data_IF_982381475139
#
_entry.id   IF_982381475139
#
_cell.length_a   1.000
_cell.length_b   1.000
_cell.length_c   1.000
_cell.angle_alpha   90.00
_cell.angle_beta   90.00
_cell.angle_gamma   90.00
#
_symmetry.space_group_name_H-M   'P 1'
#
loop_
_entity.id
_entity.type
_entity.pdbx_description
1 polymer ?
#
# COMPACT_ATOMS: atom_id res chain seq x y z
N UNK A 2 -6.81 -3.08 -2.69
CA UNK A 2 -5.70 -2.33 -2.11
C UNK A 2 -4.51 -2.19 -3.08
N UNK A 3 -3.63 -1.22 -2.80
CA UNK A 3 -2.37 -1.00 -3.51
C UNK A 3 -1.24 -0.73 -2.54
N UNK A 4 -0.03 -1.19 -2.89
CA UNK A 4 1.20 -0.88 -2.18
C UNK A 4 1.72 0.49 -2.61
N UNK A 5 2.18 1.29 -1.64
CA UNK A 5 2.75 2.62 -1.87
C UNK A 5 4.17 2.73 -1.29
N UNK A 6 4.84 1.57 -1.15
CA UNK A 6 6.17 1.41 -0.58
C UNK A 6 6.18 0.29 0.45
N UNK A 7 6.36 0.67 1.72
CA UNK A 7 6.47 -0.22 2.88
C UNK A 7 5.11 -0.51 3.55
N UNK A 8 4.02 0.08 3.02
CA UNK A 8 2.67 0.07 3.56
C UNK A 8 1.65 -0.07 2.41
N UNK A 9 0.53 -0.70 2.76
CA UNK A 9 -0.60 -1.04 1.88
C UNK A 9 -1.75 -0.06 2.15
N UNK A 10 -2.33 0.52 1.09
CA UNK A 10 -3.50 1.39 1.16
C UNK A 10 -4.71 0.68 0.53
N UNK A 11 -5.82 0.59 1.26
CA UNK A 11 -7.06 -0.04 0.80
C UNK A 11 -8.15 1.03 0.62
#
# INVERSE_FOLDING_TARGET
>A
XCVWEGNKLHCX
#
